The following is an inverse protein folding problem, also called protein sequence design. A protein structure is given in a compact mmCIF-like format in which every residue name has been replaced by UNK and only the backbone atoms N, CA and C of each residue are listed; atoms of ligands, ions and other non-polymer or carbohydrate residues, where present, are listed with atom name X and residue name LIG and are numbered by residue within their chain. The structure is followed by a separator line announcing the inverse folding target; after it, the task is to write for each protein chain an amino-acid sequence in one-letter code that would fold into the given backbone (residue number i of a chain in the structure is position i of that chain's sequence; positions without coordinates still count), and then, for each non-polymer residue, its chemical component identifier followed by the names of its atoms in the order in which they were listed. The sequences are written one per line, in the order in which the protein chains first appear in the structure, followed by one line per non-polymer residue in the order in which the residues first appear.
data_IF_346478158555
#
_entry.id   IF_346478158555
#
_cell.length_a   1.000
_cell.length_b   1.000
_cell.length_c   1.000
_cell.angle_alpha   90.00
_cell.angle_beta   90.00
_cell.angle_gamma   90.00
#
_symmetry.space_group_name_H-M   'P 1'
#
loop_
_entity.id
_entity.type
_entity.pdbx_description
1 polymer ?
#
# COMPACT_ATOMS: atom_id res chain seq x y z
N UNK A 1 -29.66 -0.30 -13.33
CA UNK A 1 -29.03 0.65 -13.58
C UNK A 1 -27.61 1.22 -12.43
N UNK A 2 -26.46 0.61 -13.40
CA UNK A 2 -25.04 1.14 -13.19
C UNK A 2 -24.56 1.94 -12.85
N UNK A 3 -24.37 2.60 -11.55
CA UNK A 3 -23.59 3.75 -11.19
C UNK A 3 -22.28 3.45 -12.33
N UNK A 4 -21.71 4.49 -13.26
CA UNK A 4 -20.43 4.24 -13.87
C UNK A 4 -19.52 4.91 -12.83
N UNK A 5 -18.51 4.11 -12.16
CA UNK A 5 -17.40 4.62 -11.53
C UNK A 5 -16.34 5.01 -12.39
N UNK A 6 -16.65 6.59 -12.36
CA UNK A 6 -15.48 7.49 -13.52
C UNK A 6 -14.11 7.31 -13.03
N UNK A 7 -13.65 6.31 -12.40
CA UNK A 7 -12.08 6.19 -12.09
C UNK A 7 -11.19 5.96 -13.30
N UNK A 8 -10.77 6.82 -14.29
CA UNK A 8 -10.10 6.89 -15.52
C UNK A 8 -8.75 5.88 -15.43
N UNK A 9 -9.19 4.58 -15.19
CA UNK A 9 -7.70 3.55 -15.30
C UNK A 9 -8.04 2.91 -17.12
N UNK A 10 -7.02 3.75 -17.39
CA UNK A 10 -6.36 2.80 -18.86
C UNK A 10 -6.54 1.53 -18.72
N UNK A 11 -6.79 0.69 -19.60
CA UNK A 11 -7.33 -0.63 -20.14
C UNK A 11 -6.13 -1.44 -19.83
N UNK A 12 -4.89 -0.17 -19.97
CA UNK A 12 -3.69 -1.03 -20.65
C UNK A 12 -2.29 -0.22 -19.66
N UNK A 13 -2.91 0.57 -18.90
CA UNK A 13 -2.26 1.04 -17.80
C UNK A 13 -1.00 0.09 -17.08
N UNK A 14 0.08 0.51 -17.00
CA UNK A 14 1.26 -0.42 -16.05
C UNK A 14 1.14 -0.20 -14.60
N UNK A 15 0.03 0.89 -14.34
CA UNK A 15 -0.55 0.64 -13.15
C UNK A 15 -1.94 0.71 -12.45
N UNK A 16 -2.68 -0.08 -11.71
CA UNK A 16 -3.59 -0.27 -10.87
C UNK A 16 -3.43 0.24 -9.85
N UNK A 17 -4.91 0.97 -9.34
CA UNK A 17 -4.76 1.30 -7.78
C UNK A 17 -5.98 -0.18 -7.14
N UNK A 18 -5.44 -0.49 -5.99
CA UNK A 18 -6.92 -1.12 -4.96
C UNK A 18 -6.52 -0.41 -3.49
N UNK A 19 -7.80 -0.36 -2.91
CA UNK A 19 -8.37 -0.21 -1.87
C UNK A 19 -7.62 -1.53 -0.71
N UNK A 20 -6.75 -1.45 -0.15
CA UNK A 20 -6.96 -2.70 0.89
C UNK A 20 -7.84 -3.45 1.60
N UNK A 21 -9.12 -2.01 2.16
CA UNK A 21 -10.53 -2.41 2.30
C UNK A 21 -11.48 -1.84 1.48
N UNK A 22 -12.38 -2.51 0.71
CA UNK A 22 -12.86 -2.16 -0.42
C UNK A 22 -13.85 -0.58 -0.07
N UNK A 23 -14.38 -1.31 1.49
CA UNK A 23 -15.67 -0.43 1.66
C UNK A 23 -14.68 0.95 3.00
N UNK A 24 -14.88 2.04 2.71
CA UNK A 24 -13.79 2.99 3.18
C UNK A 24 -15.56 3.50 3.98
N UNK A 25 -15.15 2.92 5.09
CA UNK A 25 -16.46 3.57 6.85
C UNK A 25 -15.08 3.40 7.67
N UNK A 26 -16.16 4.36 8.81
CA UNK A 26 -15.35 4.76 9.98
C UNK A 26 -15.85 3.55 11.22
N UNK A 27 -16.66 2.76 11.09
CA UNK A 27 -17.43 1.91 11.59
C UNK A 27 -18.82 1.01 10.65
N UNK A 28 -18.84 -0.02 11.27
CA UNK A 28 -20.00 -0.94 10.46
C UNK A 28 -21.68 -0.65 10.81
N UNK A 29 -21.58 0.29 11.73
CA UNK A 29 -22.81 1.19 11.78
C UNK A 29 -22.76 2.77 10.87
N UNK A 30 -22.19 3.11 10.27
CA UNK A 30 -22.69 4.31 9.46
C UNK A 30 -22.62 3.03 7.59
N UNK A 31 -23.07 2.32 7.70
CA UNK A 31 -23.14 1.38 6.71
C UNK A 31 -24.18 1.65 6.11
N UNK A 32 -24.80 1.87 4.66
CA UNK A 32 -26.07 1.49 4.32
C UNK A 32 -26.02 0.14 3.81
N UNK A 33 -27.78 -0.33 3.99
CA UNK A 33 -28.08 -1.46 4.38
C UNK A 33 -27.63 -2.15 3.08
N UNK A 34 -27.52 -1.91 2.00
CA UNK A 34 -26.11 -2.88 0.92
C UNK A 34 -25.09 -2.74 1.21
N UNK A 35 -24.57 -2.53 1.66
CA UNK A 35 -22.95 -2.62 2.66
C UNK A 35 -22.88 -3.82 3.81
N UNK A 36 -24.01 -3.80 4.56
CA UNK A 36 -24.28 -4.13 5.83
C UNK A 36 -25.37 -5.90 5.57
N UNK A 37 -25.99 -6.03 4.47
CA UNK A 37 -26.27 -7.25 3.14
C UNK A 37 -25.00 -7.88 2.59
N UNK A 38 -24.12 -7.36 2.29
CA UNK A 38 -23.43 -7.65 1.19
C UNK A 38 -22.18 -8.22 2.35
N UNK A 39 -21.64 -7.43 3.47
CA UNK A 39 -20.83 -8.04 4.16
C UNK A 39 -21.25 -9.27 5.32
N UNK A 40 -22.66 -9.33 5.56
CA UNK A 40 -23.35 -10.08 6.95
C UNK A 40 -22.38 -9.15 8.27
N UNK A 41 -21.58 -8.30 8.31
CA UNK A 41 -20.61 -8.41 8.98
C UNK A 41 -21.72 -7.35 10.02
N UNK A 42 -21.40 -7.29 11.31
CA UNK A 42 -22.10 -6.17 12.87
C UNK A 42 -20.80 -5.68 13.08
N UNK A 43 -19.90 -6.27 13.18
CA UNK A 43 -18.23 -5.51 13.54
C UNK A 43 -17.23 -5.21 12.68
N UNK A 44 -16.37 -4.01 13.06
CA UNK A 44 -15.60 -3.59 11.98
C UNK A 44 -14.39 -4.63 11.96
N UNK A 45 -13.91 -5.33 13.04
CA UNK A 45 -13.07 -6.29 13.12
C UNK A 45 -13.67 -7.74 12.88
N UNK A 46 -14.73 -7.85 12.05
CA UNK A 46 -15.49 -8.75 11.41
C UNK A 46 -15.16 -8.78 10.16
N UNK A 47 -15.74 -7.33 9.96
CA UNK A 47 -15.05 -6.87 8.74
C UNK A 47 -13.38 -7.01 7.98
N UNK A 48 -12.38 -6.43 9.16
CA UNK A 48 -11.16 -7.08 8.51
C UNK A 48 -10.85 -8.44 8.94
N UNK A 49 -11.41 -9.13 9.44
CA UNK A 49 -10.90 -10.87 9.32
C UNK A 49 -11.58 -11.25 8.33
N UNK A 50 -12.83 -10.96 7.42
CA UNK A 50 -13.30 -11.25 6.03
C UNK A 50 -12.23 -10.64 5.02
N UNK A 51 -12.16 -9.50 4.89
CA UNK A 51 -10.75 -9.11 4.15
C UNK A 51 -9.34 -9.94 4.43
N UNK A 52 -9.29 -10.13 5.44
CA UNK A 52 -7.86 -11.32 5.36
C UNK A 52 -8.05 -12.69 4.81
N UNK A 53 -9.57 -12.94 5.04
CA UNK A 53 -10.03 -14.25 4.54
C UNK A 53 -10.11 -14.05 3.18
N UNK A 54 -10.32 -12.93 2.42
CA UNK A 54 -10.75 -13.73 1.11
C UNK A 54 -10.22 -12.32 -0.02
N UNK A 55 -9.88 -11.07 0.71
CA UNK A 55 -9.08 -9.51 -0.09
C UNK A 55 -7.74 -9.99 -0.25
N UNK A 56 -6.94 -10.34 0.72
CA UNK A 56 -5.68 -10.58 0.95
C UNK A 56 -5.16 -11.56 0.18
N UNK A 57 -5.84 -13.13 -0.06
CA UNK A 57 -5.61 -14.09 -1.05
C UNK A 57 -5.25 -13.67 -2.72
N UNK A 58 -6.61 -12.61 -2.85
CA UNK A 58 -6.86 -11.97 -3.74
C UNK A 58 -5.43 -11.06 -4.37
N UNK A 59 -4.80 -9.94 -3.09
CA UNK A 59 -3.56 -9.42 -3.69
C UNK A 59 -2.03 -10.41 -3.74
N UNK A 60 -1.96 -11.64 -3.47
CA UNK A 60 -0.91 -12.34 -3.49
C UNK A 60 -1.21 -12.95 -5.02
N UNK A 61 -2.34 -13.13 -5.57
CA UNK A 61 -2.40 -13.65 -6.74
C UNK A 61 -2.21 -13.02 -7.77
N UNK A 62 -2.58 -12.14 -7.79
CA UNK A 62 -2.03 -10.40 -8.25
C UNK A 62 -0.47 -10.33 -8.58
N UNK A 63 -0.03 -10.24 -7.79
CA UNK A 63 1.13 -10.12 -7.16
C UNK A 63 2.06 -11.44 -8.04
N UNK A 64 1.55 -12.97 -7.83
CA UNK A 64 1.81 -13.82 -8.81
C UNK A 64 1.91 -13.56 -10.58
N UNK A 65 0.49 -12.97 -10.83
CA UNK A 65 -0.02 -12.37 -12.26
C UNK A 65 0.89 -11.54 -12.61
N UNK A 66 0.99 -10.51 -11.83
CA UNK A 66 1.31 -9.07 -12.54
C UNK A 66 3.01 -9.00 -12.25
N UNK A 67 3.74 -10.15 -11.47
CA UNK A 67 4.86 -9.97 -10.75
C UNK A 67 5.47 -8.33 -10.68
N UNK A 68 4.63 -7.55 -10.17
CA UNK A 68 5.39 -5.84 -9.81
C UNK A 68 6.65 -5.67 -8.49
N UNK A 69 7.54 -4.98 -9.41
CA UNK A 69 8.56 -4.70 -8.45
C UNK A 69 8.26 -4.31 -7.47
N UNK A 70 7.10 -3.32 -7.17
CA UNK A 70 7.18 -2.15 -6.51
C UNK A 70 5.49 -2.04 -6.09
N UNK A 71 5.23 -2.21 -4.88
CA UNK A 71 4.06 -1.47 -4.51
C UNK A 71 3.73 -0.47 -3.49
N UNK A 72 3.22 0.49 -3.99
CA UNK A 72 2.96 2.02 -3.50
C UNK A 72 1.57 1.84 -2.23
N UNK A 73 1.93 1.96 -0.65
CA UNK A 73 1.01 1.62 0.42
C UNK A 73 0.81 3.18 0.62
N UNK A 74 -0.40 3.51 1.07
CA UNK A 74 -0.76 4.70 1.22
C UNK A 74 -1.73 4.82 2.57
N UNK A 75 -1.03 5.32 3.41
CA UNK A 75 -1.77 4.90 4.89
C UNK A 75 -0.43 4.29 5.58
N UNK A 76 0.28 4.88 6.77
CA UNK A 76 1.22 4.58 7.40
C UNK A 76 0.91 3.90 8.57
N UNK A 77 -0.78 4.11 8.89
CA UNK A 77 -1.29 2.80 10.01
C UNK A 77 -1.35 1.35 9.70
N UNK A 78 -1.32 1.12 8.33
CA UNK A 78 -2.04 -0.15 8.05
C UNK A 78 -0.74 -0.90 7.26
N UNK A 79 0.34 -0.84 8.03
CA UNK A 79 1.98 -0.69 7.30
C UNK A 79 1.68 -2.60 7.27
N UNK A 80 1.09 -3.40 8.93
CA UNK A 80 1.07 -4.19 8.79
C UNK A 80 0.26 -5.30 7.92
N UNK A 81 -0.60 -4.60 7.77
CA UNK A 81 -1.88 -5.41 6.86
C UNK A 81 -1.62 -5.38 5.48
N UNK A 82 -0.62 -4.34 5.05
CA UNK A 82 -0.29 -4.00 3.76
C UNK A 82 0.87 -5.31 3.69
N UNK A 83 1.75 -5.32 4.29
CA UNK A 83 2.63 -6.28 4.40
C UNK A 83 2.00 -7.70 4.52
N UNK A 84 0.79 -8.12 5.63
CA UNK A 84 0.02 -9.34 5.64
C UNK A 84 -0.08 -9.47 4.01
N UNK A 85 -0.99 -8.75 3.65
CA UNK A 85 -1.89 -8.90 2.13
C UNK A 85 -0.84 -9.10 0.79
N UNK A 86 0.52 -8.07 1.36
CA UNK A 86 1.29 -8.70 0.02
C UNK A 86 2.37 -10.03 0.03
N UNK A 87 2.79 -9.94 1.37
CA UNK A 87 3.61 -10.97 1.57
C UNK A 87 3.00 -12.29 2.27
N UNK A 88 2.17 -12.19 2.69
CA UNK A 88 1.41 -13.89 3.50
C UNK A 88 1.91 -13.47 4.78
N UNK A 89 2.21 -12.97 5.51
CA UNK A 89 2.95 -12.84 6.63
C UNK A 89 3.35 -11.65 7.40
N UNK A 90 3.45 -11.55 8.61
CA UNK A 90 3.50 -9.97 9.19
C UNK A 90 4.95 -10.59 10.22
N UNK A 91 6.14 -10.92 8.90
CA UNK A 91 7.19 -11.40 10.09
C UNK A 91 7.61 -9.56 10.32
N UNK A 92 8.78 -9.34 11.29
CA UNK A 92 9.20 -8.31 11.92
C UNK A 92 10.57 -7.86 11.36
N UNK A 93 10.02 -7.45 9.98
CA UNK A 93 11.35 -6.78 9.00
C UNK A 93 12.57 -5.95 9.69
N UNK A 94 13.73 -6.15 9.45
CA UNK A 94 14.32 -5.47 9.37
C UNK A 94 14.29 -4.07 8.65
N UNK A 95 14.06 -2.98 9.34
CA UNK A 95 14.09 -1.79 8.00
C UNK A 95 15.64 -1.47 7.27
N UNK A 96 15.63 -2.02 5.61
CA UNK A 96 16.72 -1.65 4.99
C UNK A 96 17.83 -0.76 5.09
N UNK A 97 16.80 0.68 5.38
CA UNK A 97 17.13 1.49 5.35
C UNK A 97 15.98 2.60 6.12
N UNK A 98 15.52 2.57 7.68
CA UNK A 98 15.44 3.34 8.46
C UNK A 98 16.45 4.71 8.84
N UNK A 99 17.06 5.00 8.25
CA UNK A 99 17.44 6.68 7.98
C UNK A 99 16.31 7.22 9.11
N UNK A 100 16.24 7.42 10.26
CA UNK A 100 15.60 7.78 11.52
C UNK A 100 15.94 9.41 11.09
N UNK A 101 15.03 9.62 10.14
CA UNK A 101 14.46 11.11 9.42
C UNK A 101 13.19 11.32 10.69
N UNK A 102 13.14 12.59 10.73
CA UNK A 102 12.37 13.22 11.71
C UNK A 102 11.08 13.05 11.87
N UNK A 103 10.94 13.25 12.94
CA UNK A 103 9.43 12.83 13.17
C UNK A 103 8.48 13.81 12.34
N UNK A 104 8.34 14.60 11.81
CA UNK A 104 8.12 15.61 11.50
C UNK A 104 7.84 15.19 9.99
N UNK A 105 7.94 14.59 8.93
CA UNK A 105 7.86 14.19 7.57
C UNK A 105 7.08 13.14 6.85
N UNK A 106 7.00 14.06 5.47
CA UNK A 106 5.99 13.45 4.55
C UNK A 106 6.96 12.17 3.55
N UNK A 107 8.03 11.69 4.19
CA UNK A 107 8.94 10.82 3.74
C UNK A 107 8.76 9.09 3.30
N UNK A 108 8.90 8.56 1.89
CA UNK A 108 8.07 7.12 2.04
C UNK A 108 9.17 6.31 2.73
N UNK A 109 8.05 5.32 3.31
CA UNK A 109 9.77 4.38 3.93
C UNK A 109 9.51 2.99 2.96
N UNK A 110 10.65 1.81 3.13
CA UNK A 110 11.02 1.59 2.06
C UNK A 110 10.92 -0.17 2.86
N UNK A 111 10.25 -0.67 2.49
CA UNK A 111 10.29 -2.10 3.17
C UNK A 111 10.37 -3.45 2.08
N UNK A 112 11.20 -4.68 2.19
CA UNK A 112 11.93 -5.63 1.39
C UNK A 112 12.08 -6.47 2.17
N UNK A 113 11.63 -7.95 1.38
CA UNK A 113 11.37 -9.44 1.72
C UNK A 113 11.95 -9.98 0.56
N UNK A 114 12.78 -10.73 1.04
CA UNK A 114 13.56 -11.50 -0.31
C UNK A 114 12.35 -12.32 -1.15
N UNK A 115 12.43 -12.57 -2.17
CA UNK A 115 11.19 -13.01 -3.53
C UNK A 115 9.79 -12.65 -3.61
N UNK A 116 9.74 -11.34 -2.53
CA UNK A 116 8.55 -10.59 -2.41
C UNK A 116 8.97 -9.37 -3.49
N UNK A 117 7.59 -8.34 -3.36
CA UNK A 117 8.05 -7.22 -3.84
C UNK A 117 7.68 -5.77 -2.93
N UNK A 118 8.98 -5.50 -3.63
CA UNK A 118 9.02 -3.79 -2.43
C UNK A 118 7.84 -3.13 -1.89
N UNK A 119 7.78 -2.80 -0.65
CA UNK A 119 6.98 -2.26 0.02
C UNK A 119 7.12 -0.53 -0.25
N UNK A 120 6.68 0.35 -0.63
CA UNK A 120 6.79 1.93 -0.32
C UNK A 120 5.82 2.18 0.75
N UNK A 121 5.50 2.74 2.44
CA UNK A 121 4.59 3.07 2.58
C UNK A 121 5.16 4.97 2.20
N UNK A 122 3.83 5.45 2.47
CA UNK A 122 3.58 6.96 2.16
C UNK A 122 2.67 7.59 3.06
N UNK A 123 2.78 8.51 3.70
CA UNK A 123 1.27 9.23 4.24
C UNK A 123 0.53 9.44 3.54
N UNK A 124 -0.98 9.41 4.31
CA UNK A 124 -2.28 9.03 3.37
C UNK A 124 -2.42 10.66 3.13
N UNK A 125 -3.62 10.73 2.16
CA UNK A 125 -3.54 11.92 1.34
C UNK A 125 -4.67 12.38 2.38
N UNK A 126 -4.59 13.69 2.98
CA UNK A 126 -5.75 14.12 3.56
C UNK A 126 -5.20 15.32 4.98
N UNK A 127 -5.88 16.05 5.17
CA UNK A 127 -5.93 17.45 5.90
C UNK A 127 -5.33 17.72 6.89
N UNK A 128 -4.84 16.14 7.90
CA UNK A 128 -4.35 16.41 9.10
C UNK A 128 -2.99 16.43 8.96
N UNK A 129 -1.85 16.68 10.09
CA UNK A 129 -1.06 17.20 10.15
C UNK A 129 -0.16 15.59 9.47
N UNK A 130 1.41 16.05 8.97
CA UNK A 130 1.73 14.83 7.90
C UNK A 130 1.26 13.93 7.27
N UNK A 131 0.42 14.45 6.61
CA UNK A 131 -0.65 14.07 5.41
C UNK A 131 -0.27 14.84 4.27
N UNK A 132 -0.84 14.37 3.18
CA UNK A 132 -0.38 15.27 1.59
C UNK A 132 -1.41 15.59 1.18
N UNK A 133 -1.60 16.99 1.16
CA UNK A 133 -2.60 17.71 1.16
C UNK A 133 -2.97 18.86 -0.25
N UNK A 134 -1.58 18.92 -1.06
CA UNK A 134 -1.53 19.97 -2.15
C UNK A 134 -0.67 18.50 -3.15
N UNK A 135 -1.38 19.28 -4.16
CA UNK A 135 -0.66 18.50 -5.53
C UNK A 135 0.78 18.73 -5.56
N UNK A 136 1.38 19.84 -4.84
CA UNK A 136 3.16 19.50 -5.14
C UNK A 136 4.03 18.64 -3.63
N UNK A 137 2.50 18.40 -2.47
CA UNK A 137 3.35 17.05 -1.85
C UNK A 137 3.22 15.87 -2.20
N UNK A 138 2.56 15.93 -3.25
CA UNK A 138 1.95 14.60 -4.64
C UNK A 138 3.30 14.25 -4.87
N UNK A 139 3.72 15.41 -5.59
CA UNK A 139 4.76 15.89 -6.77
C UNK A 139 5.83 15.04 -6.17
N UNK A 140 6.18 16.03 -4.46
CA UNK A 140 7.42 15.62 -4.19
C UNK A 140 7.26 14.35 -3.54
N UNK A 141 6.82 13.71 -3.08
CA UNK A 141 6.47 12.40 -2.57
C UNK A 141 7.10 11.25 -4.23
N UNK A 142 6.01 11.95 -5.40
CA UNK A 142 6.57 10.68 -6.68
C UNK A 142 8.02 11.00 -6.88
N UNK A 143 8.57 12.43 -6.68
CA UNK A 143 10.22 12.52 -6.75
C UNK A 143 11.08 11.73 -5.88
N UNK A 144 10.65 11.76 -4.36
CA UNK A 144 11.57 11.00 -3.33
C UNK A 144 11.35 9.95 -3.45
N UNK A 145 10.09 9.28 -4.00
CA UNK A 145 10.06 7.40 -4.50
C UNK A 145 11.30 6.92 -5.40
N UNK A 146 10.87 8.01 -6.36
CA UNK A 146 12.01 8.22 -7.95
C UNK A 146 13.53 7.82 -6.90
N UNK A 147 13.97 9.00 -6.40
CA UNK A 147 15.34 9.46 -6.17
C UNK A 147 16.29 7.93 -5.21
N UNK A 148 14.89 7.65 -4.34
CA UNK A 148 14.93 6.52 -3.69
C UNK A 148 14.76 5.34 -4.27
N UNK A 149 14.24 4.73 -5.75
CA UNK A 149 14.23 3.99 -5.51
C UNK A 149 15.69 3.42 -6.52
N UNK A 150 16.16 4.84 -7.48
CA UNK A 150 17.55 4.44 -8.32
C UNK A 150 18.35 4.56 -7.38
N UNK A 151 18.11 5.01 -6.20
CA UNK A 151 19.79 4.81 -5.23
C UNK A 151 19.54 3.35 -4.94
N UNK A 152 18.79 2.79 -4.73
CA UNK A 152 18.63 1.22 -4.75
C UNK A 152 19.55 0.75 -5.95
N UNK A 153 18.64 0.79 -7.01
CA UNK A 153 18.83 0.02 -8.09
C UNK A 153 20.69 0.15 -8.50
N UNK A 154 21.20 1.88 -8.05
CA UNK A 154 22.76 1.96 -8.06
C UNK A 154 23.13 0.80 -7.19
N UNK A 155 22.62 0.83 -5.86
CA UNK A 155 23.45 -0.11 -4.72
C UNK A 155 23.29 -1.35 -5.04
N UNK A 156 22.65 -2.23 -6.27
CA UNK A 156 22.56 -3.45 -6.89
C UNK A 156 23.15 -3.84 -7.91
N UNK A 157 24.01 -2.82 -8.56
CA UNK A 157 25.14 -2.56 -9.58
C UNK A 157 26.65 -3.02 -8.70
N UNK A 158 26.82 -2.96 -7.84
CA UNK A 158 28.27 -3.28 -7.50
C UNK A 158 27.94 -4.97 -7.28
N UNK A 159 29.05 -4.99 -8.22
CA UNK A 159 29.27 -6.54 -8.47
C UNK A 159 29.72 -7.01 -7.02
N UNK A 160 29.37 -7.85 -6.81
CA UNK A 160 30.50 -9.46 -6.27
C UNK A 160 31.87 -9.01 -6.74
N UNK A 161 32.70 -8.29 -6.59
CA UNK A 161 34.09 -8.06 -6.76
C UNK A 161 34.87 -8.44 -5.30
N UNK A 162 34.49 -9.89 -4.95
CA UNK A 162 35.62 -10.52 -4.40
C UNK A 162 36.31 -11.96 -4.45
N UNK A 163 37.18 -12.01 -5.28
CA UNK A 163 38.11 -13.25 -5.23
C UNK A 163 37.67 -14.48 -4.96
#
# INVERSE_FOLDING_TARGET
MGSEYNGNYVQDAPVFKLNLFPLPAVDVSSWNESNKLMTGCVLKSEYYGRCVGHRFPLFRELIVHFAPNVIVCIGREFINEFKFAFWGDIEVDVPVLSEQLRPDEIYPQIHRKQGFPTIIETPFFGWRKFQLNLDSDAKLLGEEIGKKLLKYLDKCIEPDVNL
#
